data_IF_027612008420
#
_entry.id   IF_027612008420
#
_cell.length_a   1.000
_cell.length_b   1.000
_cell.length_c   1.000
_cell.angle_alpha   90.00
_cell.angle_beta   90.00
_cell.angle_gamma   90.00
#
_symmetry.space_group_name_H-M   'P 1'
#
loop_
_entity.id
_entity.type
_entity.pdbx_description
1 polymer ?
#
# COMPACT_ATOMS: atom_id res chain seq x y z
N UNK A 1 -42.17 40.32 -14.56
CA UNK A 1 -41.42 39.14 -14.54
C UNK A 1 -40.74 39.42 -12.99
N UNK A 2 -41.16 38.00 -11.91
CA UNK A 2 -40.85 38.05 -10.54
C UNK A 2 -39.43 37.39 -10.82
N UNK A 3 -38.76 38.64 -10.38
CA UNK A 3 -37.17 37.43 -10.04
C UNK A 3 -37.35 36.93 -8.63
N UNK A 4 -37.43 36.04 -8.28
CA UNK A 4 -37.11 35.36 -7.04
C UNK A 4 -35.40 35.41 -6.55
N UNK A 5 -35.64 36.78 -5.64
CA UNK A 5 -34.15 36.67 -5.36
C UNK A 5 -34.23 35.15 -3.75
N UNK A 6 -32.72 35.47 -3.49
CA UNK A 6 -32.80 34.28 -2.75
C UNK A 6 -32.60 34.91 -1.60
N UNK A 7 -32.62 34.12 -0.31
CA UNK A 7 -32.39 35.04 0.39
C UNK A 7 -31.38 34.68 1.28
N UNK A 8 -30.79 35.79 2.18
CA UNK A 8 -29.06 35.60 2.83
C UNK A 8 -29.62 34.44 3.94
N UNK A 9 -30.54 34.27 4.44
CA UNK A 9 -30.92 33.36 5.33
C UNK A 9 -30.68 31.93 4.54
N UNK A 10 -31.17 31.61 4.18
CA UNK A 10 -31.68 30.10 3.21
C UNK A 10 -29.90 30.17 2.28
N UNK A 11 -28.84 30.75 2.23
CA UNK A 11 -27.60 30.87 1.99
C UNK A 11 -26.61 30.48 3.09
N UNK A 12 -27.36 30.89 4.57
CA UNK A 12 -26.68 31.18 5.62
C UNK A 12 -26.78 29.69 5.95
N UNK A 13 -27.89 29.04 6.34
CA UNK A 13 -28.44 27.65 6.67
C UNK A 13 -27.65 26.64 5.64
N UNK A 14 -27.44 26.86 4.53
CA UNK A 14 -27.23 25.90 3.34
C UNK A 14 -25.56 25.45 3.80
N UNK A 15 -24.81 26.90 4.29
CA UNK A 15 -23.43 26.81 4.12
C UNK A 15 -23.12 26.21 5.73
N UNK A 16 -24.15 26.23 6.46
CA UNK A 16 -23.91 25.73 8.56
C UNK A 16 -23.98 24.23 8.15
N UNK A 17 -24.99 24.05 7.06
CA UNK A 17 -25.14 21.69 7.04
C UNK A 17 -23.99 21.77 6.46
N UNK A 18 -23.33 22.52 5.24
CA UNK A 18 -22.48 21.56 4.55
C UNK A 18 -20.81 22.12 5.40
N UNK A 19 -20.66 23.12 6.22
CA UNK A 19 -19.80 22.74 7.34
C UNK A 19 -19.81 21.60 8.05
N UNK A 20 -21.06 21.61 8.84
CA UNK A 20 -21.48 20.10 9.46
C UNK A 20 -20.90 19.10 8.94
N UNK A 21 -21.49 18.41 7.55
CA UNK A 21 -20.99 17.58 6.75
C UNK A 21 -19.74 17.36 6.70
N UNK A 22 -19.02 18.27 6.17
CA UNK A 22 -17.44 18.09 5.72
C UNK A 22 -16.84 17.85 6.89
N UNK A 23 -16.87 17.83 8.18
CA UNK A 23 -16.13 17.61 9.24
C UNK A 23 -16.11 16.03 9.48
N UNK A 24 -17.68 15.63 9.41
CA UNK A 24 -17.72 14.33 9.68
C UNK A 24 -16.60 13.84 8.52
N UNK A 25 -16.45 13.93 7.35
CA UNK A 25 -17.03 13.14 5.95
C UNK A 25 -15.02 13.12 5.91
N UNK A 26 -14.74 14.25 5.53
CA UNK A 26 -13.02 14.18 5.34
C UNK A 26 -12.24 13.02 6.09
N UNK A 27 -12.24 12.87 7.56
CA UNK A 27 -11.24 11.46 7.98
C UNK A 27 -11.32 10.49 7.66
N UNK A 28 -12.89 9.90 7.12
CA UNK A 28 -12.93 8.92 6.85
C UNK A 28 -12.41 8.13 5.38
N UNK A 29 -11.88 9.41 4.39
CA UNK A 29 -11.71 9.07 2.70
C UNK A 29 -10.05 8.26 2.91
N UNK A 30 -9.84 9.07 4.24
CA UNK A 30 -7.97 8.44 3.74
C UNK A 30 -7.48 7.11 3.95
N UNK A 31 -8.27 6.37 4.60
CA UNK A 31 -8.08 4.70 4.85
C UNK A 31 -8.47 4.11 3.66
N UNK A 32 -9.34 4.40 2.54
CA UNK A 32 -9.51 3.38 1.16
C UNK A 32 -8.80 3.92 0.35
N UNK A 33 -8.15 5.10 0.14
CA UNK A 33 -7.32 5.92 -0.78
C UNK A 33 -5.94 4.78 -0.30
N UNK A 34 -5.40 4.50 0.74
CA UNK A 34 -4.39 4.38 1.51
C UNK A 34 -4.01 2.51 0.52
N UNK A 35 -5.77 2.12 1.23
CA UNK A 35 -5.63 0.44 0.91
C UNK A 35 -5.61 0.43 -0.66
N UNK A 36 -6.13 0.77 -1.60
CA UNK A 36 -5.86 1.06 -3.27
C UNK A 36 -4.35 1.22 -3.23
N UNK A 37 -4.01 2.13 -2.42
CA UNK A 37 -2.16 2.24 -3.06
C UNK A 37 -1.35 1.04 -2.51
N UNK A 38 -1.68 0.74 -1.24
CA UNK A 38 -1.30 -1.21 -1.11
C UNK A 38 -2.11 -2.04 -1.86
N UNK A 39 -2.77 -2.24 -2.48
CA UNK A 39 -3.03 -3.82 -3.61
C UNK A 39 -2.51 -3.29 -4.63
N UNK A 40 -2.10 -1.77 -5.06
CA UNK A 40 -1.16 -1.54 -6.18
C UNK A 40 0.51 -2.65 -6.05
N UNK A 41 0.54 -1.95 -4.86
CA UNK A 41 2.29 -3.10 -4.09
C UNK A 41 2.28 -4.56 -3.96
N UNK A 42 0.88 -4.84 -2.97
CA UNK A 42 0.48 -6.32 -3.47
C UNK A 42 0.50 -6.58 -5.01
N UNK A 43 0.09 -6.32 -5.78
CA UNK A 43 0.25 -7.16 -7.65
C UNK A 43 1.32 -7.06 -7.39
N UNK A 44 2.46 -6.20 -7.77
CA UNK A 44 3.49 -6.23 -8.39
C UNK A 44 4.26 -7.09 -7.03
N UNK A 45 4.47 -7.02 -5.89
CA UNK A 45 5.21 -7.93 -4.91
C UNK A 45 4.67 -9.79 -5.11
N UNK A 46 3.49 -9.57 -5.78
CA UNK A 46 2.88 -11.53 -6.69
C UNK A 46 3.63 -11.27 -8.18
N UNK A 47 3.79 -10.48 -8.67
CA UNK A 47 4.87 -10.53 -9.64
C UNK A 47 6.02 -10.39 -9.17
N UNK A 48 6.56 -10.55 -8.82
CA UNK A 48 8.26 -10.18 -8.32
C UNK A 48 8.55 -11.71 -7.58
N UNK A 49 6.87 -11.74 -6.86
CA UNK A 49 7.35 -13.02 -5.95
C UNK A 49 7.39 -14.54 -7.54
N UNK A 50 6.69 -14.82 -8.19
CA UNK A 50 6.88 -15.31 -9.43
C UNK A 50 7.81 -15.43 -9.66
N UNK A 51 8.54 -14.21 -10.30
CA UNK A 51 9.94 -14.27 -10.98
C UNK A 51 11.13 -14.79 -10.08
N UNK A 52 11.15 -14.38 -8.64
CA UNK A 52 11.56 -15.07 -7.70
C UNK A 52 11.53 -16.79 -7.53
N UNK A 53 10.59 -17.24 -7.38
CA UNK A 53 10.57 -18.49 -7.76
C UNK A 53 11.15 -19.20 -8.84
N UNK A 54 11.14 -18.31 -9.84
CA UNK A 54 11.45 -18.51 -11.41
C UNK A 54 13.18 -18.84 -11.22
N UNK A 55 14.14 -17.49 -10.52
CA UNK A 55 14.79 -17.71 -10.32
C UNK A 55 15.71 -18.43 -9.06
N UNK A 56 15.14 -18.99 -8.25
CA UNK A 56 15.33 -20.47 -7.47
C UNK A 56 15.19 -21.65 -8.00
N UNK A 57 14.37 -21.96 -8.89
CA UNK A 57 14.41 -22.79 -9.74
C UNK A 57 15.22 -22.53 -10.84
N UNK A 58 16.09 -22.01 -10.95
CA UNK A 58 17.26 -21.83 -11.42
C UNK A 58 18.88 -22.32 -11.15
N UNK A 59 18.34 -21.31 -9.79
CA UNK A 59 19.66 -21.52 -9.08
C UNK A 59 19.48 -22.45 -7.59
N UNK A 60 19.50 -23.08 -8.03
CA UNK A 60 19.89 -24.74 -6.94
C UNK A 60 18.42 -24.80 -5.81
N UNK A 61 17.16 -23.67 -5.87
CA UNK A 61 16.67 -23.40 -5.08
C UNK A 61 16.63 -21.86 -4.02
N UNK A 62 17.75 -21.42 -4.41
CA UNK A 62 18.48 -20.07 -4.15
C UNK A 62 17.92 -18.81 -4.26
N UNK A 63 16.78 -17.97 -3.40
CA UNK A 63 15.99 -16.83 -3.75
C UNK A 63 16.99 -15.98 -4.01
N UNK A 64 16.78 -14.58 -4.92
CA UNK A 64 17.97 -13.65 -4.70
C UNK A 64 17.59 -13.09 -3.74
N UNK A 65 18.45 -12.67 -2.85
CA UNK A 65 19.11 -11.84 -1.69
C UNK A 65 19.54 -10.79 -1.64
N UNK A 66 20.04 -9.63 -2.74
CA UNK A 66 20.30 -8.55 -2.76
C UNK A 66 19.68 -7.55 -3.44
N UNK A 67 19.14 -6.07 -2.53
CA UNK A 67 19.49 -5.20 -3.15
C UNK A 67 17.96 -4.96 -3.93
N UNK A 68 17.93 -4.11 -4.98
CA UNK A 68 16.55 -3.96 -5.90
C UNK A 68 16.04 -4.61 -6.83
N UNK A 69 16.19 -6.12 -6.13
CA UNK A 69 15.59 -7.32 -6.90
C UNK A 69 15.79 -7.39 -8.56
N UNK A 70 16.75 -5.90 -8.89
CA UNK A 70 17.30 -6.44 -10.56
C UNK A 70 18.07 -7.46 -10.80
N UNK A 71 17.74 -8.71 -10.35
CA UNK A 71 18.73 -9.90 -10.75
C UNK A 71 16.96 -10.79 -11.35
N UNK A 72 16.03 -10.55 -10.85
CA UNK A 72 14.73 -11.23 -11.53
C UNK A 72 14.52 -10.98 -12.73
N UNK A 73 13.75 -12.20 -13.64
CA UNK A 73 13.50 -11.61 -15.60
C UNK A 73 11.93 -11.17 -15.30
N UNK A 74 11.60 -10.14 -14.82
CA UNK A 74 10.57 -9.40 -14.72
C UNK A 74 10.78 -7.64 -14.46
N UNK A 75 10.44 -6.76 -15.64
CA UNK A 75 10.78 -5.75 -15.39
C UNK A 75 9.71 -4.79 -14.43
N UNK A 76 9.94 -3.96 -13.90
CA UNK A 76 8.91 -3.17 -12.50
C UNK A 76 8.99 -1.54 -13.24
N UNK A 77 8.03 -0.98 -12.95
CA UNK A 77 8.52 0.84 -12.84
C UNK A 77 8.04 0.65 -11.51
N UNK A 78 8.54 2.23 -11.27
CA UNK A 78 8.77 2.50 -9.27
C UNK A 78 6.75 2.69 -9.69
N UNK A 79 6.32 2.15 -8.22
CA UNK A 79 4.73 3.21 -8.00
C UNK A 79 4.97 3.93 -7.84
N UNK A 80 4.06 4.90 -7.52
CA UNK A 80 4.17 6.40 -6.89
C UNK A 80 4.18 6.12 -5.72
N UNK A 81 3.55 5.83 -4.78
CA UNK A 81 3.57 5.33 -3.99
C UNK A 81 4.19 4.66 -2.59
N UNK A 82 5.27 3.78 -3.60
CA UNK A 82 6.16 3.02 -3.19
C UNK A 82 7.63 2.89 -3.61
N UNK A 83 8.61 2.85 -2.27
CA UNK A 83 9.91 2.62 -2.68
C UNK A 83 10.45 1.71 -3.67
N UNK A 84 11.48 0.80 -4.71
CA UNK A 84 11.88 0.50 -5.15
C UNK A 84 11.78 -0.90 -4.37
N UNK A 85 11.24 -2.30 -4.73
CA UNK A 85 11.32 -3.62 -3.90
C UNK A 85 12.62 -4.03 -3.61
N UNK A 86 12.82 -4.39 -2.72
CA UNK A 86 14.09 -5.17 -1.62
C UNK A 86 13.93 -6.25 -1.96
N UNK A 87 14.80 -7.30 -2.06
CA UNK A 87 15.30 -8.74 -2.05
C UNK A 87 16.12 -8.81 -1.20
N UNK A 88 15.24 -10.04 -0.15
CA UNK A 88 16.06 -10.31 0.97
C UNK A 88 15.71 -12.01 1.34
N UNK A 89 16.64 -12.38 2.61
CA UNK A 89 16.03 -14.03 3.28
C UNK A 89 16.68 -14.71 2.40
N UNK A 90 17.66 -15.39 2.91
CA UNK A 90 18.43 -16.13 2.11
C UNK A 90 17.65 -18.17 2.36
N UNK A 91 16.55 -18.57 1.60
CA UNK A 91 15.71 -19.35 1.82
C UNK A 91 14.17 -19.19 1.90
N UNK A 92 14.22 -17.70 2.29
CA UNK A 92 12.81 -17.57 2.38
C UNK A 92 12.10 -16.66 1.48
N UNK A 93 13.05 -16.15 0.45
CA UNK A 93 12.86 -14.98 -0.91
C UNK A 93 11.57 -14.08 -0.56
N UNK A 94 11.92 -13.49 0.63
CA UNK A 94 11.22 -12.31 1.03
C UNK A 94 11.41 -11.08 0.22
N UNK A 95 10.53 -10.67 -0.42
CA UNK A 95 10.67 -9.21 -1.16
C UNK A 95 9.52 -8.09 -0.53
N UNK A 96 9.92 -6.99 0.18
CA UNK A 96 9.92 -5.85 1.01
C UNK A 96 9.66 -5.15 0.08
N UNK A 97 8.44 -3.95 -0.30
CA UNK A 97 8.18 -2.54 -0.42
C UNK A 97 7.91 -1.76 0.79
N UNK A 98 8.58 -0.73 0.46
CA UNK A 98 8.07 0.59 1.52
C UNK A 98 7.17 1.50 1.40
N UNK A 99 6.30 1.81 1.73
CA UNK A 99 5.67 3.59 1.50
C UNK A 99 6.53 4.36 1.25
N UNK A 100 6.37 5.07 0.17
CA UNK A 100 6.74 6.21 0.11
C UNK A 100 6.52 7.51 1.33
N UNK A 101 7.37 7.84 2.00
CA UNK A 101 7.24 8.43 3.26
C UNK A 101 7.46 7.61 4.63
N UNK A 102 7.54 6.34 4.88
CA UNK A 102 8.14 5.17 5.48
C UNK A 102 7.63 5.47 6.54
N UNK A 103 6.45 5.06 6.50
CA UNK A 103 5.34 4.88 7.48
C UNK A 103 5.12 3.68 7.74
N UNK A 104 4.94 2.45 6.52
CA UNK A 104 4.61 0.90 6.75
C UNK A 104 5.45 0.52 5.04
N UNK A 105 5.75 -0.91 5.42
CA UNK A 105 5.84 -1.80 4.24
C UNK A 105 5.35 -2.88 4.07
N UNK A 106 5.25 -3.04 3.31
CA UNK A 106 4.49 -4.47 2.56
C UNK A 106 5.80 -5.65 2.04
N UNK A 107 5.52 -6.68 2.66
CA UNK A 107 6.16 -7.84 2.57
C UNK A 107 5.50 -8.91 2.44
N UNK A 108 6.29 -9.81 1.05
CA UNK A 108 5.84 -11.08 0.45
C UNK A 108 6.80 -12.10 0.84
N UNK A 109 6.83 -13.18 0.98
CA UNK A 109 7.38 -14.32 1.10
C UNK A 109 7.34 -15.26 0.06
N UNK A 110 8.69 -16.28 0.09
CA UNK A 110 7.90 -17.40 -1.16
C UNK A 110 6.88 -18.61 -0.48
N UNK A 111 6.19 -18.78 0.34
CA UNK A 111 4.92 -19.37 0.31
C UNK A 111 3.62 -19.04 -0.11
N UNK A 112 3.84 -17.60 -0.01
CA UNK A 112 2.60 -16.40 -0.43
C UNK A 112 1.92 -15.39 0.71
N UNK A 113 2.66 -15.83 1.56
CA UNK A 113 1.45 -14.93 2.77
C UNK A 113 2.48 -13.59 2.76
N UNK A 114 1.65 -12.45 2.60
CA UNK A 114 1.48 -11.21 2.51
C UNK A 114 0.95 -10.72 3.71
N UNK A 115 2.65 -9.80 4.85
CA UNK A 115 1.97 -8.97 5.98
C UNK A 115 2.47 -7.77 5.50
N UNK A 116 1.95 -6.91 6.51
CA UNK A 116 2.51 -5.24 6.85
C UNK A 116 3.18 -5.34 8.17
N UNK A 117 5.09 -4.14 7.39
CA UNK A 117 5.47 -4.08 8.67
C UNK A 117 4.89 -2.43 9.26
N UNK A 118 4.88 -2.28 10.60
CA UNK A 118 5.01 -0.61 11.21
C UNK A 118 5.98 -0.11 10.94
N UNK A 119 6.25 0.93 10.63
CA UNK A 119 7.56 1.52 10.70
C UNK A 119 7.68 2.89 11.66
N UNK A 120 6.41 3.69 11.44
CA UNK A 120 5.81 4.74 12.00
C UNK A 120 4.36 4.63 12.56
N UNK A 121 4.21 4.19 13.91
CA UNK A 121 2.91 4.65 14.84
C UNK A 121 2.38 3.06 14.02
N UNK A 122 1.23 3.06 13.99
CA UNK A 122 0.16 1.93 13.51
C UNK A 122 -0.65 1.82 12.33
N UNK A 123 -0.39 2.57 11.36
CA UNK A 123 -0.57 2.42 10.05
C UNK A 123 -1.33 0.88 9.59
N UNK A 124 -0.63 -0.13 9.23
CA UNK A 124 -1.07 -1.27 9.28
C UNK A 124 -2.35 -2.16 9.64
N UNK A 125 -2.42 -2.06 11.29
CA UNK A 125 -3.74 -1.78 11.79
C UNK A 125 -5.17 -1.27 11.61
N UNK A 126 -4.58 -0.19 11.30
CA UNK A 126 -5.47 1.49 10.69
C UNK A 126 -6.27 0.82 9.78
N UNK A 127 -5.30 0.84 8.77
CA UNK A 127 -5.86 -0.06 7.36
C UNK A 127 -6.29 -1.14 6.96
N UNK A 128 -5.82 -1.84 7.81
CA UNK A 128 -6.60 -3.39 8.43
C UNK A 128 -6.14 -4.33 7.57
N UNK A 129 -4.52 -4.11 7.42
CA UNK A 129 -3.57 -5.57 7.08
C UNK A 129 -3.05 -6.17 8.25
N UNK A 130 -2.83 -7.08 7.81
CA UNK A 130 -2.02 -8.28 8.93
C UNK A 130 -0.71 -7.54 9.24
N UNK A 131 -0.38 -7.61 10.44
CA UNK A 131 1.04 -7.47 10.97
C UNK A 131 2.06 -8.42 11.08
N UNK A 132 3.26 -8.20 10.18
CA UNK A 132 4.30 -9.11 10.67
C UNK A 132 5.10 -9.65 12.45
N UNK A 133 5.00 -10.96 12.32
CA UNK A 133 4.99 -11.85 11.30
C UNK A 133 3.77 -12.63 11.27
N UNK A 134 2.87 -12.31 10.46
CA UNK A 134 1.89 -13.59 9.89
C UNK A 134 2.26 -14.56 9.22
N UNK A 135 3.31 -15.06 8.92
CA UNK A 135 4.42 -15.52 8.46
C UNK A 135 4.85 -16.92 9.00
N UNK A 136 3.84 -17.71 9.70
CA UNK A 136 4.34 -19.20 10.24
C UNK A 136 4.15 -20.46 9.33
#
# INVERSE_FOLDING_TARGET
MKNKAFTLLELIIVVIILGIIVSIAIPRFTGGTEKGRATEAMGLLGDLRTANERYAAANNGNYLVEGACTGLDTTWTTIKNFGAPACSGAGTGTITMTRTGGAYSLQIDATGCLCCNNLVGTPCTSYGFAVCPACQ
#
